data_IF_178706865206
#
_entry.id   IF_178706865206
#
_cell.length_a   1.000
_cell.length_b   1.000
_cell.length_c   1.000
_cell.angle_alpha   90.00
_cell.angle_beta   90.00
_cell.angle_gamma   90.00
#
_symmetry.space_group_name_H-M   'P 1'
#
loop_
_entity.id
_entity.type
_entity.pdbx_description
1 polymer ?
#
# COMPACT_ATOMS: atom_id res chain seq x y z
N UNK A 1 44.42 -16.89 24.57
CA UNK A 1 43.40 -15.19 23.65
C UNK A 1 42.20 -16.21 23.30
N UNK A 2 40.76 -16.12 24.17
CA UNK A 2 39.91 -16.76 23.77
C UNK A 2 38.98 -15.61 23.07
N UNK A 3 39.27 -15.44 21.97
CA UNK A 3 38.57 -14.80 20.85
C UNK A 3 36.98 -15.15 21.35
N UNK A 4 36.39 -14.73 21.64
CA UNK A 4 34.49 -14.51 22.01
C UNK A 4 34.20 -14.25 20.61
N UNK A 5 33.84 -15.24 19.57
CA UNK A 5 33.22 -14.69 18.96
C UNK A 5 31.72 -14.66 19.41
N UNK A 6 30.84 -13.21 19.45
CA UNK A 6 29.90 -13.27 19.77
C UNK A 6 28.99 -12.96 18.15
N UNK A 7 28.21 -14.48 18.30
CA UNK A 7 27.60 -14.92 17.58
C UNK A 7 26.59 -13.31 17.44
N UNK A 8 26.15 -12.56 16.51
CA UNK A 8 25.43 -11.97 16.34
C UNK A 8 23.97 -12.29 15.37
N UNK A 9 23.33 -12.75 16.15
CA UNK A 9 22.07 -13.15 16.45
C UNK A 9 21.36 -12.45 16.26
N UNK A 10 21.04 -11.31 15.16
CA UNK A 10 19.96 -10.56 14.98
C UNK A 10 20.15 -10.31 13.22
N UNK A 11 19.13 -11.10 13.23
CA UNK A 11 18.63 -10.97 11.65
C UNK A 11 17.94 -9.71 11.76
N UNK A 12 18.62 -8.63 11.84
CA UNK A 12 17.71 -7.08 11.31
C UNK A 12 17.01 -7.46 9.94
N UNK A 13 15.85 -7.16 10.27
CA UNK A 13 14.83 -7.50 8.95
C UNK A 13 15.28 -6.18 8.45
N UNK A 14 16.11 -5.89 7.19
CA UNK A 14 16.09 -5.07 6.37
C UNK A 14 14.81 -4.38 5.50
N UNK A 15 14.03 -4.08 6.41
CA UNK A 15 12.89 -3.10 5.51
C UNK A 15 13.85 -2.82 4.09
N UNK A 16 13.46 -3.34 2.80
CA UNK A 16 13.56 -2.68 1.87
C UNK A 16 13.34 -1.04 1.93
N UNK A 17 14.39 -0.14 2.00
CA UNK A 17 14.25 1.07 1.79
C UNK A 17 13.05 1.71 0.94
N UNK A 18 12.94 2.78 1.21
CA UNK A 18 11.75 3.24 0.32
C UNK A 18 12.63 3.55 -1.32
N UNK A 19 13.76 3.49 -1.50
CA UNK A 19 14.56 3.99 -2.28
C UNK A 19 14.33 2.02 -3.20
N UNK A 20 14.71 1.32 -2.44
CA UNK A 20 14.25 -0.04 -3.32
C UNK A 20 12.91 -0.76 -3.36
N UNK A 21 12.18 -0.20 -3.00
CA UNK A 21 10.62 0.05 -3.27
C UNK A 21 10.15 0.90 -4.74
N UNK A 22 10.57 2.10 -4.17
CA UNK A 22 11.00 3.07 -5.54
C UNK A 22 11.28 2.63 -6.80
N UNK A 23 12.21 1.72 -6.57
CA UNK A 23 13.09 1.33 -7.87
C UNK A 23 12.33 0.51 -8.21
N UNK A 24 11.44 -0.64 -7.61
CA UNK A 24 10.38 -1.60 -8.38
C UNK A 24 9.73 -0.66 -8.79
N UNK A 25 9.09 -0.01 -8.38
CA UNK A 25 8.04 1.12 -8.86
C UNK A 25 8.09 1.46 -9.92
N UNK A 26 9.99 1.68 -10.52
CA UNK A 26 10.06 2.45 -11.70
C UNK A 26 10.49 1.34 -12.44
N UNK A 27 11.09 0.35 -12.40
CA UNK A 27 11.60 -0.64 -13.25
C UNK A 27 11.27 -2.06 -12.86
N UNK A 28 10.51 -2.28 -12.47
CA UNK A 28 9.79 -3.97 -11.97
C UNK A 28 9.16 -4.29 -12.82
N UNK A 29 8.99 -5.75 -12.57
CA UNK A 29 8.25 -6.58 -13.34
C UNK A 29 7.34 -7.36 -13.25
N UNK A 30 6.43 -7.93 -13.05
CA UNK A 30 5.51 -8.65 -12.77
C UNK A 30 4.68 -9.80 -13.79
N UNK A 31 4.27 -10.40 -13.55
CA UNK A 31 3.09 -11.36 -14.67
C UNK A 31 2.03 -10.56 -14.77
N UNK A 32 2.51 -10.20 -16.13
CA UNK A 32 1.17 -9.52 -16.49
C UNK A 32 0.99 -8.06 -15.86
N UNK A 33 2.17 -7.20 -15.46
CA UNK A 33 2.37 -5.99 -15.19
C UNK A 33 3.97 -5.65 -15.30
N UNK A 34 4.02 -4.41 -16.01
CA UNK A 34 5.37 -3.74 -16.04
C UNK A 34 5.55 -2.50 -15.97
N UNK A 35 6.14 -1.93 -14.78
CA UNK A 35 6.91 -0.65 -14.51
C UNK A 35 7.63 -0.13 -15.32
N UNK A 36 7.99 0.89 -15.96
CA UNK A 36 9.06 1.50 -16.73
C UNK A 36 8.97 2.98 -16.51
N UNK A 37 9.59 3.61 -15.62
CA UNK A 37 10.22 5.28 -15.02
C UNK A 37 8.71 5.32 -14.49
N UNK A 38 8.12 6.38 -14.93
CA UNK A 38 6.59 6.87 -14.22
C UNK A 38 5.37 5.94 -14.86
N UNK A 39 5.32 4.82 -15.73
CA UNK A 39 4.54 4.28 -16.11
C UNK A 39 4.40 3.00 -15.71
N UNK A 40 2.99 2.57 -15.33
CA UNK A 40 2.66 0.93 -15.07
C UNK A 40 1.88 0.79 -15.85
N UNK A 41 2.10 -0.21 -16.77
CA UNK A 41 1.53 -1.09 -17.61
C UNK A 41 0.92 -2.42 -16.82
N UNK A 42 -0.65 -2.40 -17.13
CA UNK A 42 -1.26 -3.69 -16.20
C UNK A 42 -2.14 -3.99 -17.51
N UNK A 43 -2.04 -5.50 -18.01
CA UNK A 43 -2.63 -6.56 -18.89
C UNK A 43 -3.53 -7.88 -17.84
N UNK A 44 -4.27 -7.13 -17.01
CA UNK A 44 -5.05 -8.43 -16.37
C UNK A 44 -6.49 -7.72 -16.31
N UNK A 45 -7.25 -8.87 -16.03
CA UNK A 45 -8.91 -8.42 -16.93
C UNK A 45 -9.27 -7.33 -15.93
N UNK A 46 -8.94 -7.33 -14.79
CA UNK A 46 -9.45 -6.10 -13.52
C UNK A 46 -8.95 -5.13 -13.86
N UNK A 47 -7.69 -4.78 -13.89
CA UNK A 47 -6.77 -3.89 -14.30
C UNK A 47 -6.00 -3.01 -15.34
N UNK A 48 -6.87 -3.85 -16.58
CA UNK A 48 -6.77 -3.86 -17.52
C UNK A 48 -6.23 -1.97 -17.92
N UNK A 49 -4.83 -1.35 -18.37
CA UNK A 49 -4.36 0.09 -18.49
C UNK A 49 -3.31 0.15 -18.56
N UNK A 50 -3.09 1.27 -18.88
CA UNK A 50 -1.65 2.24 -18.55
C UNK A 50 -1.95 2.93 -17.39
N UNK A 51 -1.09 3.55 -16.32
CA UNK A 51 -1.26 3.94 -15.21
C UNK A 51 0.23 5.05 -15.14
N UNK A 52 -0.19 6.58 -14.87
CA UNK A 52 1.22 6.94 -14.41
C UNK A 52 1.55 7.14 -12.81
N UNK A 53 2.39 7.06 -12.83
CA UNK A 53 3.01 7.29 -11.15
C UNK A 53 2.47 8.60 -10.63
N UNK A 54 2.34 8.63 -9.88
CA UNK A 54 1.83 10.13 -8.93
C UNK A 54 2.84 10.25 -7.71
N UNK A 55 2.49 9.39 -7.10
CA UNK A 55 2.90 9.83 -5.53
C UNK A 55 3.67 8.14 -4.70
N UNK A 56 4.68 8.21 -4.20
CA UNK A 56 5.21 6.94 -3.52
C UNK A 56 4.11 6.86 -2.28
N UNK A 57 4.31 5.82 -1.60
CA UNK A 57 3.35 5.61 -0.41
C UNK A 57 4.17 4.68 0.94
N UNK A 58 5.24 5.16 1.57
CA UNK A 58 5.80 5.62 2.87
C UNK A 58 6.76 3.83 2.03
N UNK A 59 7.21 4.02 1.35
CA UNK A 59 8.14 3.01 1.01
C UNK A 59 7.54 2.09 1.23
N UNK A 60 6.29 1.59 0.93
CA UNK A 60 5.77 0.42 0.80
C UNK A 60 4.99 0.21 -0.42
N UNK A 61 5.08 0.92 -1.29
CA UNK A 61 4.51 1.49 -2.58
C UNK A 61 4.61 2.54 -3.18
N UNK A 62 3.23 2.44 -4.21
CA UNK A 62 2.83 3.79 -5.10
C UNK A 62 1.52 3.75 -5.31
N UNK A 63 1.22 5.14 -5.26
CA UNK A 63 -0.43 5.36 -6.46
C UNK A 63 -0.18 5.81 -7.26
N UNK A 64 -0.70 4.96 -8.78
CA UNK A 64 -1.50 5.43 -9.90
C UNK A 64 -2.28 6.03 -10.41
N UNK A 65 -2.47 7.01 -11.62
CA UNK A 65 -3.39 7.56 -11.78
C UNK A 65 -3.47 6.75 -13.56
N UNK A 66 -5.08 6.69 -13.84
CA UNK A 66 -5.06 6.14 -14.79
C UNK A 66 -5.71 7.24 -15.84
N UNK A 67 -5.62 6.98 -17.10
CA UNK A 67 -6.05 8.21 -18.05
C UNK A 67 -7.39 8.36 -17.57
N UNK A 68 -7.70 8.21 -17.49
CA UNK A 68 -9.77 8.41 -17.45
C UNK A 68 -9.88 8.96 -15.99
N UNK A 69 -8.86 9.39 -15.26
CA UNK A 69 -8.91 9.75 -13.63
C UNK A 69 -9.61 9.26 -12.84
N UNK A 70 -8.90 7.85 -12.91
CA UNK A 70 -9.22 6.42 -11.50
C UNK A 70 -7.99 6.64 -11.16
N UNK A 71 -7.41 5.60 -10.18
CA UNK A 71 -6.64 5.76 -9.18
C UNK A 71 -6.46 4.13 -8.90
N UNK A 72 -4.99 3.65 -8.68
CA UNK A 72 -4.33 2.49 -8.28
C UNK A 72 -3.85 2.55 -6.90
N UNK A 73 -3.86 1.78 -6.47
CA UNK A 73 -2.69 1.76 -5.23
C UNK A 73 -2.02 0.17 -5.15
N UNK A 74 -0.46 0.31 -4.81
CA UNK A 74 -0.01 -0.80 -5.61
C UNK A 74 1.01 -0.93 -4.71
N UNK A 75 1.32 -2.46 -4.19
CA UNK A 75 2.66 -2.46 -2.87
C UNK A 75 3.16 -3.95 -3.79
N UNK A 76 4.57 -3.73 -4.10
CA UNK A 76 5.46 -4.98 -4.28
C UNK A 76 5.56 -5.80 -3.31
N UNK A 77 5.28 -7.13 -4.04
CA UNK A 77 5.88 -8.31 -2.84
C UNK A 77 6.71 -9.60 -3.52
N UNK A 78 7.94 -9.73 -3.58
CA UNK A 78 8.69 -10.43 -4.34
C UNK A 78 8.14 -10.52 -5.64
N UNK A 79 7.67 -11.71 -6.08
CA UNK A 79 6.84 -11.49 -7.54
C UNK A 79 5.70 -11.08 -8.03
N UNK A 80 5.20 -10.89 -7.10
CA UNK A 80 3.22 -10.49 -6.82
C UNK A 80 3.70 -8.86 -6.62
N UNK A 81 2.72 -8.50 -7.25
CA UNK A 81 2.02 -6.94 -7.28
C UNK A 81 1.05 -7.15 -6.92
N UNK A 82 0.30 -6.60 -5.36
CA UNK A 82 -0.93 -6.21 -4.88
C UNK A 82 -1.42 -5.18 -5.34
N UNK A 83 -2.55 -4.78 -6.17
CA UNK A 83 -2.98 -3.82 -6.80
C UNK A 83 -4.77 -3.35 -6.10
N UNK A 84 -5.13 -2.63 -5.81
CA UNK A 84 -6.45 -1.92 -4.98
C UNK A 84 -6.85 -0.71 -6.44
N UNK A 85 -7.69 -0.65 -6.79
CA UNK A 85 -8.37 0.70 -7.94
C UNK A 85 -9.47 1.33 -6.87
N UNK A 86 -8.82 2.47 -6.60
CA UNK A 86 -9.52 3.49 -5.96
C UNK A 86 -10.41 4.55 -6.62
N UNK A 87 -11.55 5.33 -6.15
CA UNK A 87 -11.60 6.55 -6.85
C UNK A 87 -11.12 8.10 -6.10
N UNK A 88 -11.05 9.24 -6.42
CA UNK A 88 -10.72 10.00 -5.82
C UNK A 88 -10.94 10.21 -4.69
N UNK A 89 -12.43 9.70 -3.87
CA UNK A 89 -12.74 9.89 -2.33
C UNK A 89 -11.40 8.99 -1.89
N UNK A 90 -11.46 7.81 -2.56
CA UNK A 90 -10.56 6.63 -1.54
C UNK A 90 -8.83 7.30 -1.61
N UNK A 91 -8.64 8.01 -2.72
CA UNK A 91 -7.35 8.71 -2.92
C UNK A 91 -7.09 9.64 -1.36
N UNK A 92 -8.28 10.73 -1.61
CA UNK A 92 -8.38 11.95 -0.88
C UNK A 92 -8.08 11.00 0.55
N UNK A 93 -8.39 9.89 1.10
CA UNK A 93 -8.93 9.03 2.37
C UNK A 93 -7.14 8.32 2.78
N UNK A 94 -6.72 7.66 1.52
CA UNK A 94 -5.23 7.56 1.85
C UNK A 94 -4.38 8.70 1.93
N UNK A 95 -4.12 9.76 0.98
CA UNK A 95 -3.56 10.82 1.38
C UNK A 95 -3.90 11.45 3.02
N UNK A 96 -4.63 11.79 3.43
CA UNK A 96 -5.40 11.81 4.69
C UNK A 96 -4.61 11.02 5.98
N UNK A 97 -4.80 9.51 5.21
CA UNK A 97 -3.87 8.97 6.69
C UNK A 97 -2.46 8.82 6.33
N UNK A 98 -1.78 9.26 5.26
CA UNK A 98 -0.60 9.75 4.98
C UNK A 98 0.54 11.01 5.78
N UNK A 99 -0.50 12.05 5.63
CA UNK A 99 -0.44 13.28 5.85
C UNK A 99 -0.77 12.99 7.79
N UNK A 100 -1.23 12.23 8.40
CA UNK A 100 -1.81 12.37 9.68
C UNK A 100 -0.50 11.19 10.16
N UNK A 101 0.06 10.50 9.55
CA UNK A 101 0.59 9.47 10.54
C UNK A 101 2.52 10.00 9.51
N UNK A 102 3.29 9.15 10.11
CA UNK A 102 4.90 9.27 9.95
C UNK A 102 5.00 7.87 9.38
N UNK A 103 6.06 7.62 8.98
CA UNK A 103 6.56 6.18 7.73
C UNK A 103 6.05 5.10 8.82
N UNK A 104 6.59 5.00 10.08
CA UNK A 104 6.28 3.46 11.12
C UNK A 104 4.44 3.46 10.98
N UNK A 105 4.18 5.02 11.53
CA UNK A 105 2.50 4.19 12.13
C UNK A 105 2.01 3.90 10.34
N UNK A 106 2.20 5.45 9.20
CA UNK A 106 1.42 4.96 8.02
C UNK A 106 1.66 3.65 7.58
N UNK A 107 3.03 3.35 7.01
CA UNK A 107 3.19 1.79 6.29
C UNK A 107 2.57 0.94 6.85
N UNK A 108 1.90 0.59 8.30
CA UNK A 108 1.06 -0.44 8.60
C UNK A 108 -0.56 0.11 8.87
N UNK A 109 -0.63 1.11 8.92
CA UNK A 109 -2.52 1.59 8.41
C UNK A 109 -2.39 1.13 6.83
N UNK A 110 -1.05 1.77 6.07
CA UNK A 110 -2.14 1.28 4.67
C UNK A 110 -1.55 -0.05 4.18
N UNK A 111 -1.02 -1.13 4.77
CA UNK A 111 -0.35 -2.33 4.93
C UNK A 111 -1.41 -2.85 4.95
N UNK A 112 -1.71 -2.18 6.09
CA UNK A 112 -3.44 -3.63 6.53
C UNK A 112 -4.53 -3.21 5.67
N UNK A 113 -4.73 -1.88 5.30
CA UNK A 113 -5.65 -1.77 4.70
C UNK A 113 -5.54 -2.32 3.13
N UNK A 114 -4.44 -2.60 2.25
CA UNK A 114 -3.92 -3.38 0.87
C UNK A 114 -4.68 -4.81 1.25
N UNK A 115 -4.37 -5.54 2.33
CA UNK A 115 -4.37 -6.62 3.23
C UNK A 115 -6.04 -7.18 3.10
N UNK A 116 -6.87 -5.99 3.83
CA UNK A 116 -7.94 -6.55 4.10
C UNK A 116 -8.54 -6.52 3.28
N UNK A 117 -8.22 -5.66 1.68
CA UNK A 117 -9.29 -4.90 0.88
C UNK A 117 -8.45 -6.35 -0.27
N UNK A 118 -7.28 -6.62 0.33
CA UNK A 118 -7.19 -8.37 -0.72
C UNK A 118 -7.99 -9.61 0.04
N UNK A 119 -7.83 -10.11 1.15
CA UNK A 119 -8.64 -10.89 1.60
C UNK A 119 -9.96 -11.14 1.90
N UNK A 120 -10.70 -9.55 1.66
CA UNK A 120 -12.05 -9.83 1.67
C UNK A 120 -12.85 -9.04 0.31
N UNK A 121 -11.94 -8.51 -0.29
CA UNK A 121 -12.44 -8.33 -1.45
C UNK A 121 -13.02 -6.25 -1.28
N UNK A 122 -12.62 -5.86 -2.06
CA UNK A 122 -13.04 -4.33 -1.97
C UNK A 122 -14.40 -3.72 -1.39
N UNK A 123 -15.30 -4.47 -2.37
CA UNK A 123 -16.80 -4.33 -2.35
C UNK A 123 -17.02 -4.52 -0.78
N UNK A 124 -16.43 -5.61 0.23
CA UNK A 124 -16.74 -6.16 1.05
C UNK A 124 -16.19 -6.31 2.26
N UNK A 125 -15.08 -4.91 2.28
CA UNK A 125 -14.79 -4.37 3.23
C UNK A 125 -15.56 -3.50 4.19
N UNK A 126 -15.40 -3.63 5.19
CA UNK A 126 -16.16 -2.67 6.38
C UNK A 126 -15.25 -1.73 7.12
N UNK A 127 -14.85 -0.62 5.92
CA UNK A 127 -14.52 0.09 7.11
C UNK A 127 -14.53 1.01 8.04
N UNK A 128 -16.00 1.07 8.28
CA UNK A 128 -16.59 1.65 9.58
C UNK A 128 -16.14 0.96 10.91
N UNK A 129 -15.61 -0.39 10.84
CA UNK A 129 -15.01 -0.90 11.85
C UNK A 129 -13.28 -0.64 11.63
N UNK A 130 -13.03 -0.22 12.00
CA UNK A 130 -11.14 0.57 11.98
C UNK A 130 -10.45 -0.54 12.48
N UNK A 131 -10.96 -1.53 13.60
CA UNK A 131 -9.83 -2.07 14.47
C UNK A 131 -9.06 -2.83 13.51
N UNK A 132 -9.41 -3.52 12.85
CA UNK A 132 -8.82 -4.18 11.67
C UNK A 132 -7.22 -3.68 10.92
N UNK A 133 -7.48 -2.64 10.03
CA UNK A 133 -7.09 -1.71 9.86
C UNK A 133 -5.71 -0.83 11.02
N UNK A 134 -6.09 -0.74 11.67
CA UNK A 134 -5.13 -0.01 12.86
C UNK A 134 -4.78 -1.11 14.06
N UNK A 135 -4.79 -2.10 13.43
CA UNK A 135 -4.49 -3.86 13.90
C UNK A 135 -3.04 -3.58 14.11
N UNK A 136 -2.27 -3.75 15.79
CA UNK A 136 -1.10 -3.85 15.82
C UNK A 136 -0.15 -1.88 15.38
N UNK A 137 -1.04 -1.28 14.96
CA UNK A 137 -0.49 0.16 15.13
C UNK A 137 -0.35 0.64 16.79
N UNK A 138 0.61 1.05 16.75
CA UNK A 138 1.02 1.72 17.95
C UNK A 138 0.12 3.90 17.99
N UNK A 139 -0.58 3.79 17.56
CA UNK A 139 -0.97 5.29 17.47
C UNK A 139 -1.32 6.29 18.70
N UNK A 140 -1.33 7.43 18.69
CA UNK A 140 -1.65 8.32 19.73
C UNK A 140 -2.97 8.32 19.47
N UNK A 141 -3.99 8.39 21.09
CA UNK A 141 -5.56 8.56 20.77
C UNK A 141 -6.01 9.24 19.68
N UNK A 142 -5.32 10.97 19.88
CA UNK A 142 -5.67 11.64 18.72
C UNK A 142 -5.57 11.33 17.46
N UNK A 143 -4.52 10.99 17.09
CA UNK A 143 -4.71 10.05 15.74
C UNK A 143 -5.30 9.02 15.28
N UNK A 144 -5.43 8.26 15.73
CA UNK A 144 -5.91 6.89 16.20
C UNK A 144 -7.48 7.49 15.67
N UNK A 145 -8.53 8.04 16.64
CA UNK A 145 -9.60 8.88 16.05
C UNK A 145 -9.82 9.62 14.59
N UNK A 146 -9.10 10.33 14.92
CA UNK A 146 -8.80 11.08 12.72
C UNK A 146 -8.89 10.59 11.79
N UNK A 147 -8.00 9.04 11.82
CA UNK A 147 -7.74 8.05 11.17
C UNK A 147 -8.99 7.03 10.95
N UNK A 148 -9.67 6.53 12.12
CA UNK A 148 -11.02 5.80 12.70
C UNK A 148 -12.22 7.05 11.44
N UNK A 149 -12.09 8.47 11.73
CA UNK A 149 -13.03 8.87 11.03
C UNK A 149 -12.62 9.16 9.58
N UNK A 150 -11.45 9.69 9.17
CA UNK A 150 -11.32 9.16 7.42
C UNK A 150 -11.65 7.46 7.04
N UNK A 151 -11.52 6.57 7.64
CA UNK A 151 -11.99 5.19 7.38
C UNK A 151 -13.31 5.23 7.39
N UNK A 152 -14.07 5.84 7.89
CA UNK A 152 -15.59 5.72 8.18
C UNK A 152 -15.96 6.24 6.82
N UNK A 153 -15.43 7.73 6.81
CA UNK A 153 -16.04 8.40 5.80
C UNK A 153 -15.87 8.03 4.02
N UNK A 154 -14.70 6.72 4.15
CA UNK A 154 -14.32 6.07 2.81
C UNK A 154 -14.84 4.77 2.57
N UNK A 155 -15.74 4.32 3.81
CA UNK A 155 -16.50 3.17 3.06
C UNK A 155 -17.37 2.89 1.82
N UNK A 156 -16.63 1.77 1.28
CA UNK A 156 -17.47 1.43 -0.21
C UNK A 156 -17.05 1.84 -1.05
N UNK A 157 -15.73 3.42 -0.98
CA UNK A 157 -14.54 3.81 -2.03
C UNK A 157 -13.78 2.94 -2.45
N UNK A 158 -13.42 1.95 -2.17
CA UNK A 158 -12.72 1.05 -2.79
C UNK A 158 -13.08 -0.14 -4.10
N UNK A 159 -12.77 -0.08 -5.00
CA UNK A 159 -13.66 -1.01 -5.83
C UNK A 159 -12.94 -1.94 -6.30
N UNK A 160 -11.99 -2.01 -6.08
CA UNK A 160 -11.42 -4.05 -6.55
C UNK A 160 -9.78 -4.13 -5.95
N UNK A 161 -9.41 -5.24 -5.71
CA UNK A 161 -8.37 -5.69 -5.02
C UNK A 161 -7.89 -7.13 -5.23
N UNK A 162 -6.90 -7.36 -6.01
CA UNK A 162 -6.08 -8.12 -6.27
C UNK A 162 -4.66 -8.72 -6.18
N UNK A 163 -4.30 -9.62 -6.14
CA UNK A 163 -3.08 -9.96 -6.28
C UNK A 163 -2.56 -10.85 -7.60
N UNK A 164 -1.82 -9.86 -8.48
CA UNK A 164 -1.39 -9.96 -9.68
C UNK A 164 -0.21 -10.51 -9.87
N UNK A 165 -0.23 -12.03 -10.36
CA UNK A 165 0.78 -13.35 -9.73
C UNK A 165 1.37 -13.95 -11.38
#
# INVERSE_FOLDING_TARGET
MIISCTKDYGVKITKPGADLILSKMQSGNWAGATANGNKLNINTRNHQGDYTFEEPVLGIGGIYKDDKGGYIMTAPAGDELYVVKMDEDAKKAVDAILDVLDDEGGEAVVGNLISAVLDSGADKIDLSDSDKILAGTNLPPDKRAEIESILKKSNGKFTNGEAIK
#
